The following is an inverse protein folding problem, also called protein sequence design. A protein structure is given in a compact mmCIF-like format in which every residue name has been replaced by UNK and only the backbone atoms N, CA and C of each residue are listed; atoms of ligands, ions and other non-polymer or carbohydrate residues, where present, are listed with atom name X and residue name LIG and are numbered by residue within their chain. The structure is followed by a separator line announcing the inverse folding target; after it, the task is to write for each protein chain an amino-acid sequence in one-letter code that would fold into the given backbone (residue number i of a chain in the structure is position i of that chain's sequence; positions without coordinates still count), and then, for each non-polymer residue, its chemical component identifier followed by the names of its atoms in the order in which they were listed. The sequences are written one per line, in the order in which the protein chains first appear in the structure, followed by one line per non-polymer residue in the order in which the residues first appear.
data_IF_095686322069
#
_entry.id   IF_095686322069
#
_cell.length_a   1.000
_cell.length_b   1.000
_cell.length_c   1.000
_cell.angle_alpha   90.00
_cell.angle_beta   90.00
_cell.angle_gamma   90.00
#
_symmetry.space_group_name_H-M   'P 1'
#
loop_
_entity.id
_entity.type
_entity.pdbx_description
1 polymer ?
#
# COMPACT_ATOMS: atom_id res chain seq x y z
N UNK A 1 -17.77 -3.79 -21.45
CA UNK A 1 -16.34 -4.07 -20.72
C UNK A 1 -15.73 -5.06 -20.04
N UNK A 2 -14.47 -5.02 -20.33
CA UNK A 2 -13.45 -6.71 -19.60
C UNK A 2 -13.95 -6.82 -18.47
N UNK A 3 -14.24 -7.91 -17.73
CA UNK A 3 -14.47 -8.05 -16.87
C UNK A 3 -13.38 -8.51 -15.94
N UNK A 4 -12.92 -7.30 -15.14
CA UNK A 4 -11.96 -7.39 -13.96
C UNK A 4 -11.94 -7.94 -12.47
N UNK A 5 -11.02 -8.93 -13.05
CA UNK A 5 -10.84 -10.09 -11.31
C UNK A 5 -9.83 -9.68 -10.42
N UNK A 6 -10.19 -9.38 -9.45
CA UNK A 6 -9.31 -8.94 -7.94
C UNK A 6 -9.28 -10.48 -7.40
N UNK A 7 -7.79 -10.74 -7.50
CA UNK A 7 -6.97 -11.43 -7.44
C UNK A 7 -5.38 -11.43 -6.81
N UNK A 8 -4.79 -12.02 -5.78
CA UNK A 8 -3.23 -11.90 -5.14
C UNK A 8 -2.90 -12.10 -6.58
N UNK A 9 -1.91 -11.12 -6.57
CA UNK A 9 -0.36 -11.11 -7.33
C UNK A 9 0.39 -11.94 -7.12
N UNK A 10 0.86 -12.98 -7.74
CA UNK A 10 1.70 -13.83 -7.42
C UNK A 10 3.45 -13.71 -8.24
N UNK A 11 4.26 -14.33 -7.75
CA UNK A 11 5.43 -14.46 -8.47
C UNK A 11 5.35 -14.38 -10.46
N UNK A 12 4.62 -15.37 -10.79
CA UNK A 12 4.26 -15.42 -12.14
C UNK A 12 3.98 -14.14 -12.99
N UNK A 13 3.01 -13.17 -12.62
CA UNK A 13 2.73 -12.26 -13.17
C UNK A 13 3.70 -10.69 -13.64
N UNK A 14 3.47 -10.43 -14.61
CA UNK A 14 4.09 -9.97 -15.60
C UNK A 14 3.91 -8.28 -13.88
N UNK A 15 5.34 -7.81 -13.97
CA UNK A 15 6.00 -7.36 -12.05
C UNK A 15 6.45 -5.34 -13.17
N UNK A 16 6.43 -5.74 -14.37
CA UNK A 16 6.67 -4.48 -15.40
C UNK A 16 5.37 -3.75 -15.66
N UNK A 17 4.63 -4.29 -15.89
CA UNK A 17 3.07 -3.52 -15.88
C UNK A 17 2.96 -3.27 -14.43
N UNK A 18 3.05 -4.01 -13.36
CA UNK A 18 2.70 -2.99 -11.98
C UNK A 18 3.66 -1.84 -12.01
N UNK A 19 4.97 -2.25 -12.74
CA UNK A 19 5.51 -0.47 -12.33
C UNK A 19 5.05 0.43 -13.49
N UNK A 20 4.84 0.13 -14.62
CA UNK A 20 4.09 1.13 -15.46
C UNK A 20 3.31 1.65 -15.20
N UNK A 21 1.94 1.03 -14.22
CA UNK A 21 1.02 0.98 -13.67
C UNK A 21 1.13 2.07 -12.45
N UNK A 22 2.50 1.66 -11.81
CA UNK A 22 2.47 2.36 -10.61
C UNK A 22 3.14 4.14 -11.10
N UNK A 23 3.86 3.99 -12.54
CA UNK A 23 4.45 5.36 -12.54
C UNK A 23 3.48 6.40 -13.43
N UNK A 24 2.41 5.36 -13.88
CA UNK A 24 1.27 6.25 -14.04
C UNK A 24 0.37 6.89 -13.04
N UNK A 25 0.17 6.37 -11.97
CA UNK A 25 -0.47 6.69 -10.70
C UNK A 25 0.05 8.13 -10.32
N UNK A 26 1.45 7.65 -9.97
CA UNK A 26 2.55 8.51 -8.70
C UNK A 26 3.64 8.85 -9.43
N UNK A 27 3.87 8.96 -10.37
CA UNK A 27 4.97 9.91 -11.39
C UNK A 27 5.97 8.76 -11.48
N UNK A 28 7.31 8.99 -12.81
CA UNK A 28 8.34 8.30 -13.21
C UNK A 28 9.16 7.97 -12.22
N UNK A 29 9.60 6.74 -12.32
CA UNK A 29 10.62 6.09 -10.98
C UNK A 29 11.91 6.63 -11.54
N UNK A 30 12.78 6.76 -10.74
CA UNK A 30 14.41 6.67 -10.28
C UNK A 30 14.58 4.93 -10.83
N UNK A 31 16.11 5.14 -11.32
CA UNK A 31 16.45 3.34 -11.17
C UNK A 31 16.31 3.06 -9.79
N UNK A 32 16.92 3.87 -8.91
CA UNK A 32 16.69 2.86 -7.34
C UNK A 32 15.56 2.92 -7.08
N UNK A 33 14.49 3.43 -7.21
CA UNK A 33 13.06 3.97 -6.95
C UNK A 33 12.32 2.58 -7.24
N UNK A 34 12.69 1.98 -8.48
CA UNK A 34 12.06 1.05 -9.47
C UNK A 34 12.86 -0.61 -8.82
N UNK A 35 13.59 -0.84 -8.73
CA UNK A 35 14.58 -1.24 -7.94
C UNK A 35 13.77 -1.57 -6.93
N UNK A 36 13.62 -0.72 -5.61
CA UNK A 36 13.63 -0.77 -4.53
C UNK A 36 12.01 -0.98 -4.51
N UNK A 37 10.94 -0.63 -5.50
CA UNK A 37 9.84 -1.00 -5.60
C UNK A 37 9.16 -2.48 -6.10
N UNK A 38 10.31 -2.95 -6.54
CA UNK A 38 10.09 -4.26 -7.69
C UNK A 38 10.52 -5.17 -5.92
N UNK A 39 11.79 -4.98 -5.51
CA UNK A 39 12.19 -6.06 -4.56
C UNK A 39 11.05 -6.01 -3.25
N UNK A 40 10.35 -4.93 -3.09
CA UNK A 40 9.04 -4.64 -1.90
C UNK A 40 7.66 -5.91 -2.39
N UNK A 41 7.77 -5.27 -3.90
CA UNK A 41 6.41 -5.92 -4.50
C UNK A 41 6.29 -7.64 -4.56
N UNK A 42 7.12 -7.85 -5.28
CA UNK A 42 7.84 -9.03 -5.11
C UNK A 42 7.65 -10.64 -3.96
N UNK A 43 8.45 -9.00 -2.66
CA UNK A 43 8.34 -9.90 -1.47
C UNK A 43 6.75 -9.73 -0.90
N UNK A 44 5.90 -8.77 -1.07
CA UNK A 44 4.21 -8.84 -1.02
C UNK A 44 4.00 -9.69 -2.06
N UNK A 45 4.01 -9.90 -3.07
CA UNK A 45 3.20 -11.16 -3.54
C UNK A 45 3.62 -12.55 -2.93
N UNK A 46 4.84 -13.07 -2.81
CA UNK A 46 4.79 -13.80 -1.97
C UNK A 46 4.61 -14.22 -0.60
N UNK A 47 4.26 -13.24 -0.44
CA UNK A 47 3.59 -12.95 1.05
C UNK A 47 2.04 -12.90 1.07
N UNK A 48 1.31 -12.63 -0.25
CA UNK A 48 0.20 -12.73 -0.33
C UNK A 48 0.01 -11.53 0.09
N UNK A 49 0.38 -10.37 0.05
CA UNK A 49 -0.24 -8.81 0.75
C UNK A 49 -0.14 -8.41 -0.68
N UNK A 50 0.00 -8.60 -2.08
CA UNK A 50 -0.28 -7.90 -2.64
C UNK A 50 -1.08 -8.15 -3.66
N UNK A 51 -2.51 -7.32 -3.43
CA UNK A 51 -3.30 -7.70 -4.95
C UNK A 51 -3.84 -6.90 -5.62
N UNK A 52 -4.00 -7.27 -6.93
CA UNK A 52 -4.30 -7.14 -8.14
C UNK A 52 -5.66 -6.75 -8.81
N UNK A 53 -5.92 -6.09 -9.62
CA UNK A 53 -7.60 -6.06 -10.65
C UNK A 53 -6.78 -6.06 -12.08
N UNK A 54 -7.56 -7.55 -12.66
CA UNK A 54 -6.77 -8.10 -13.80
C UNK A 54 -7.90 -7.69 -14.79
N UNK A 55 -8.12 -7.25 -16.17
CA UNK A 55 -9.00 -7.48 -16.72
C UNK A 55 -8.25 -8.25 -18.03
N UNK A 56 -8.35 -9.86 -17.96
CA UNK A 56 -7.73 -10.97 -18.41
C UNK A 56 -6.22 -11.09 -17.66
N UNK A 57 -5.08 -10.07 -19.12
CA UNK A 57 -3.79 -10.48 -18.30
C UNK A 57 -3.44 -8.82 -18.18
N UNK A 58 -4.08 -7.98 -18.29
CA UNK A 58 -3.81 -6.83 -18.38
C UNK A 58 -3.85 -6.01 -16.65
N UNK A 59 -3.08 -5.80 -16.35
CA UNK A 59 -3.22 -5.15 -14.81
C UNK A 59 -4.24 -3.96 -14.56
N UNK A 60 -4.95 -3.57 -14.05
CA UNK A 60 -6.02 -2.52 -14.40
C UNK A 60 -6.14 -1.85 -12.86
N UNK A 61 -5.81 -2.86 -11.98
CA UNK A 61 -5.02 -1.73 -10.12
C UNK A 61 -4.41 -2.97 -9.82
N UNK A 62 -4.16 -1.97 -8.27
CA UNK A 62 -3.38 -2.55 -7.92
C UNK A 62 -3.08 -1.92 -6.36
N UNK A 63 -3.36 -2.95 -5.30
CA UNK A 63 -3.12 -2.60 -3.92
C UNK A 63 -2.08 -3.42 -2.85
N UNK A 64 -1.32 -2.87 -1.99
CA UNK A 64 -0.56 -4.07 -1.22
C UNK A 64 -0.62 -3.37 -0.01
N UNK A 65 -0.39 -4.50 1.31
CA UNK A 65 -0.71 -4.10 2.55
C UNK A 65 1.13 -4.76 3.25
N UNK A 66 1.23 -4.14 4.40
CA UNK A 66 2.14 -4.75 4.95
C UNK A 66 1.94 -4.46 6.52
N UNK A 67 2.74 -5.41 7.00
CA UNK A 67 2.97 -6.07 8.09
C UNK A 67 3.11 -4.77 9.38
N UNK A 68 2.39 -4.51 10.19
CA UNK A 68 2.94 -2.97 11.06
C UNK A 68 2.22 -3.47 12.45
N UNK A 69 2.68 -2.48 12.95
CA UNK A 69 2.26 -2.00 14.49
C UNK A 69 1.91 -0.98 14.78
N UNK A 70 0.26 -0.48 15.14
CA UNK A 70 0.00 0.76 15.65
C UNK A 70 -0.13 0.58 16.94
N UNK A 71 0.55 1.77 17.50
CA UNK A 71 0.93 1.98 19.33
C UNK A 71 -0.57 2.16 19.66
N UNK A 72 -1.59 1.63 20.33
CA UNK A 72 -3.10 2.35 21.10
C UNK A 72 -3.01 2.19 22.30
N UNK A 73 -2.80 3.43 23.02
CA UNK A 73 -3.57 2.82 24.29
C UNK A 73 -2.20 2.34 25.45
N UNK A 74 -0.46 2.44 24.91
CA UNK A 74 0.26 1.07 26.05
C UNK A 74 0.74 0.30 24.98
N UNK A 75 -0.13 0.03 24.20
CA UNK A 75 0.20 -1.62 23.26
C UNK A 75 -0.14 -1.83 21.82
N UNK A 76 0.95 -2.52 21.30
CA UNK A 76 1.56 -2.22 19.91
C UNK A 76 0.13 -3.53 19.12
N UNK A 77 -0.71 -2.86 18.86
CA UNK A 77 -1.89 -3.62 17.95
C UNK A 77 -1.29 -3.72 16.80
N UNK A 78 -1.01 -5.40 16.17
CA UNK A 78 -1.10 -5.68 14.89
C UNK A 78 -1.98 -5.18 13.79
N UNK A 79 -1.55 -4.09 13.26
CA UNK A 79 -2.20 -3.16 11.83
C UNK A 79 -1.61 -3.16 10.62
N UNK A 80 -2.59 -3.75 9.85
CA UNK A 80 -2.23 -3.69 7.92
C UNK A 80 -1.57 -2.32 7.78
N UNK A 81 -0.74 -1.79 7.32
CA UNK A 81 -0.20 -0.51 6.71
C UNK A 81 -0.67 -0.94 4.69
N UNK A 82 -2.20 -0.17 4.33
CA UNK A 82 -1.83 -0.04 3.08
C UNK A 82 -1.18 0.82 2.27
N UNK A 83 -0.72 0.09 1.35
CA UNK A 83 -0.12 1.42 0.16
C UNK A 83 -0.36 0.77 -1.09
N UNK A 84 0.74 1.63 -1.98
CA UNK A 84 0.15 1.57 -3.59
C UNK A 84 -1.23 1.66 -4.39
N UNK A 85 -1.99 2.20 -3.66
CA UNK A 85 -3.60 1.64 -4.20
C UNK A 85 -3.55 2.59 -5.35
N UNK A 86 -3.55 1.74 -6.32
CA UNK A 86 -3.99 2.72 -7.73
C UNK A 86 -4.81 1.64 -8.58
N UNK A 87 -5.81 2.60 -9.59
CA UNK A 87 -6.80 2.24 -10.85
C UNK A 87 -5.87 2.23 -12.41
N UNK A 88 -5.79 1.72 -13.19
CA UNK A 88 -5.21 2.35 -14.37
C UNK A 88 -6.95 3.57 -15.05
N UNK A 89 -5.76 4.75 -15.65
CA UNK A 89 -7.77 5.76 -16.54
C UNK A 89 -8.68 4.89 -16.69
N UNK A 90 -7.94 4.13 -17.52
CA UNK A 90 -9.28 3.78 -18.50
C UNK A 90 -10.08 2.32 -17.79
N UNK A 91 -9.96 2.04 -16.58
CA UNK A 91 -10.53 1.42 -15.33
C UNK A 91 -11.34 2.02 -14.77
N UNK A 92 -11.07 3.48 -14.00
CA UNK A 92 -11.88 4.12 -13.30
C UNK A 92 -12.85 4.61 -13.51
N UNK A 93 -13.88 4.51 -13.03
CA UNK A 93 -15.70 4.82 -13.30
C UNK A 93 -16.18 4.09 -12.93
N UNK A 94 -15.50 2.49 -12.75
CA UNK A 94 -16.56 1.40 -13.35
C UNK A 94 -16.72 0.47 -11.48
N UNK A 95 -16.15 0.94 -10.73
CA UNK A 95 -16.07 0.07 -9.66
C UNK A 95 -14.73 -0.38 -9.42
N UNK A 96 -14.09 -0.53 -10.16
CA UNK A 96 -12.60 -1.38 -10.01
C UNK A 96 -11.52 -1.01 -8.78
N UNK A 97 -11.57 0.34 -8.43
CA UNK A 97 -10.93 0.21 -7.28
C UNK A 97 -11.94 -0.02 -5.63
N UNK A 98 -13.21 0.38 -5.81
CA UNK A 98 -14.00 -0.60 -4.92
C UNK A 98 -14.13 -2.02 -4.68
N UNK A 99 -14.47 -2.78 -5.64
CA UNK A 99 -13.80 -4.39 -5.50
C UNK A 99 -12.34 -4.73 -4.87
N UNK A 100 -11.81 -3.44 -5.32
CA UNK A 100 -9.89 -3.73 -5.07
C UNK A 100 -9.75 -3.91 -3.95
N UNK A 101 -10.30 -2.50 -3.39
CA UNK A 101 -10.44 -2.48 -1.46
C UNK A 101 -11.07 -3.07 -1.11
N UNK A 102 -12.36 -3.55 -1.01
CA UNK A 102 -12.97 -4.70 -0.90
C UNK A 102 -11.99 -5.38 -0.61
N UNK A 103 -11.89 -6.34 -1.62
CA UNK A 103 -10.80 -7.70 -1.60
C UNK A 103 -9.43 -7.26 -0.64
N UNK A 104 -9.31 -6.16 -0.76
CA UNK A 104 -7.73 -6.40 0.36
C UNK A 104 -8.54 -5.98 1.83
N UNK A 105 -9.71 -5.79 2.03
CA UNK A 105 -10.29 -5.77 3.25
C UNK A 105 -10.42 -7.10 3.94
N UNK A 106 -10.95 -7.71 2.86
CA UNK A 106 -10.84 -9.33 3.43
C UNK A 106 -10.00 -10.09 3.26
N UNK A 107 -8.97 -9.59 2.59
CA UNK A 107 -7.79 -10.64 2.44
C UNK A 107 -6.86 -10.00 4.14
N UNK A 108 -7.57 -8.32 4.09
CA UNK A 108 -6.14 -8.14 5.86
C UNK A 108 -7.17 -8.46 6.75
N UNK A 109 -8.44 -8.89 6.71
CA UNK A 109 -9.83 -9.32 7.98
C UNK A 109 -9.26 -10.87 8.34
N UNK A 110 -8.61 -11.65 6.75
CA UNK A 110 -8.60 -13.33 7.17
C UNK A 110 -7.50 -13.56 7.75
N UNK A 111 -6.58 -12.45 7.88
CA UNK A 111 -5.10 -12.66 8.26
C UNK A 111 -5.07 -12.21 9.52
N UNK A 112 -6.13 -11.97 10.07
CA UNK A 112 -6.23 -11.47 11.40
C UNK A 112 -6.04 -10.19 11.92
N UNK A 113 -5.55 -8.78 11.12
CA UNK A 113 -5.31 -8.22 11.27
C UNK A 113 -6.74 -7.28 12.16
N UNK A 114 -7.07 -7.23 13.00
CA UNK A 114 -7.79 -5.98 13.86
C UNK A 114 -8.03 -4.60 13.05
N UNK A 115 -6.99 -3.86 12.24
CA UNK A 115 -6.75 -2.95 12.49
C UNK A 115 -5.86 -2.47 10.95
N UNK A 116 -6.78 -1.53 9.96
CA UNK A 116 -5.87 -1.26 9.01
C UNK A 116 -5.71 0.34 8.78
N UNK A 117 -4.39 0.88 8.52
CA UNK A 117 -4.18 2.14 8.37
C UNK A 117 -3.84 2.28 6.68
N UNK A 118 -3.86 3.38 6.28
CA UNK A 118 -3.13 4.22 5.09
C UNK A 118 -3.15 5.86 4.94
N UNK A 119 -1.98 6.33 4.12
CA UNK A 119 -2.74 7.90 3.75
C UNK A 119 -3.46 8.36 2.80
N UNK A 120 -4.88 8.46 2.79
CA UNK A 120 -5.37 9.23 1.81
C UNK A 120 -4.82 9.80 0.63
N UNK A 121 -4.79 9.71 -0.75
CA UNK A 121 -4.77 10.55 -1.68
C UNK A 121 -6.30 11.21 -2.02
N UNK A 122 -7.07 10.55 -1.41
CA UNK A 122 -8.69 11.17 -1.83
C UNK A 122 -9.82 10.46 -0.16
N UNK A 123 -10.20 11.04 0.54
CA UNK A 123 -11.35 10.38 1.02
C UNK A 123 -12.91 9.70 0.66
N UNK A 124 -13.27 10.05 -0.40
CA UNK A 124 -14.53 9.47 -0.71
C UNK A 124 -14.87 7.94 -0.53
N UNK A 125 -13.42 7.55 -1.55
CA UNK A 125 -13.19 5.84 -1.83
C UNK A 125 -13.23 5.22 -0.49
N UNK A 126 -12.65 5.61 0.62
CA UNK A 126 -11.87 5.12 1.88
C UNK A 126 -13.47 5.42 2.49
N UNK A 127 -13.71 6.47 2.79
CA UNK A 127 -15.15 6.43 3.23
C UNK A 127 -16.08 6.15 3.22
N UNK A 128 -16.45 5.59 1.85
CA UNK A 128 -17.34 4.80 1.64
C UNK A 128 -17.19 3.17 1.69
N UNK A 129 -16.01 2.95 2.06
CA UNK A 129 -16.08 1.54 2.79
C UNK A 129 -15.46 1.46 4.20
N UNK A 130 -15.54 1.96 5.03
CA UNK A 130 -15.94 2.13 6.51
C UNK A 130 -14.17 2.83 7.05
N UNK A 131 -13.54 3.13 6.26
CA UNK A 131 -12.12 3.80 6.68
C UNK A 131 -12.87 5.44 7.30
N UNK A 132 -12.10 6.12 8.13
CA UNK A 132 -12.53 7.37 8.89
C UNK A 132 -10.95 8.05 8.98
N UNK A 133 -10.31 8.93 9.01
CA UNK A 133 -9.50 9.68 9.58
C UNK A 133 -9.60 9.60 11.15
N UNK A 134 -7.87 9.23 11.38
CA UNK A 134 -7.89 8.59 12.49
C UNK A 134 -6.18 9.30 12.96
N UNK A 135 -6.54 10.07 13.73
CA UNK A 135 -5.30 10.85 13.85
C UNK A 135 -4.56 12.31 13.18
N UNK A 136 -3.13 12.74 13.32
CA UNK A 136 -2.39 13.51 12.26
C UNK A 136 -1.12 12.63 12.00
N UNK A 137 -0.92 13.15 11.01
CA UNK A 137 0.64 13.67 10.70
C UNK A 137 1.63 14.42 11.19
N UNK A 138 2.74 14.50 12.41
CA UNK A 138 3.62 15.62 12.82
C UNK A 138 5.22 15.48 11.84
N UNK A 139 5.22 16.74 11.45
CA UNK A 139 6.38 16.95 10.76
C UNK A 139 7.41 17.74 11.65
N UNK A 140 8.61 17.37 12.38
CA UNK A 140 9.29 18.16 12.75
C UNK A 140 10.61 18.49 12.23
N UNK A 141 11.57 19.35 11.69
CA UNK A 141 13.24 19.55 11.20
C UNK A 141 13.69 20.69 12.33
N UNK A 142 14.32 18.98 12.17
CA UNK A 142 15.64 19.56 13.80
C UNK A 142 17.05 19.52 12.32
N UNK A 143 17.97 20.37 12.68
CA UNK A 143 19.56 20.77 12.27
C UNK A 143 20.07 19.89 12.91
N UNK A 144 20.44 19.12 11.39
CA UNK A 144 21.46 17.50 12.02
C UNK A 144 22.57 18.15 13.34
N UNK A 145 23.22 19.20 13.26
CA UNK A 145 24.17 19.52 14.36
C UNK A 145 23.36 19.06 15.63
N UNK A 146 22.03 19.39 15.90
CA UNK A 146 21.69 19.55 17.40
C UNK A 146 21.36 17.89 17.51
N UNK A 147 21.31 16.63 16.57
CA UNK A 147 21.58 15.40 17.11
C UNK A 147 22.42 14.79 17.39
N UNK A 148 23.57 15.46 17.46
CA UNK A 148 24.69 15.28 17.92
C UNK A 148 25.30 14.48 18.92
N UNK A 149 24.53 15.22 19.74
CA UNK A 149 24.63 14.73 21.07
C UNK A 149 23.79 13.44 21.77
N UNK A 150 23.12 13.15 20.74
CA UNK A 150 21.96 12.11 21.02
C UNK A 150 21.96 10.90 20.31
N UNK A 151 23.40 10.90 19.52
CA UNK A 151 23.66 9.80 18.84
C UNK A 151 25.45 9.30 19.41
N UNK A 152 25.97 9.91 20.39
CA UNK A 152 26.54 9.13 20.97
C UNK A 152 26.16 8.24 22.00
N UNK A 153 25.99 6.82 21.98
CA UNK A 153 26.07 5.82 23.11
C UNK A 153 26.85 6.32 24.08
N UNK A 154 26.15 6.13 25.18
CA UNK A 154 26.98 6.18 26.15
C UNK A 154 27.78 5.02 26.88
N UNK A 155 29.10 4.76 26.29
CA UNK A 155 30.36 4.33 26.51
C UNK A 155 30.33 4.02 28.40
N UNK A 156 29.11 2.69 28.53
CA UNK A 156 29.43 1.83 29.68
C UNK A 156 29.91 0.31 28.87
#
# INVERSE_FOLDING_TARGET
MPDVVIRPVTPEDDFDAQVDLGQRAFGIYSPAQKANWLYTARLRARQGMFLGAFAGQQAAGAAIFHDLRQWWAGRAVPCAGVSSVKVASEYRGHGTGRRLMTGLLAAIAARGYPLAALYPATMPIYRSLGWELAGGRYHATIPARSLRDLLAPDAA
#
